data_IF_727020664654
#
_entry.id   IF_727020664654
#
_cell.length_a   1.000
_cell.length_b   1.000
_cell.length_c   1.000
_cell.angle_alpha   90.00
_cell.angle_beta   90.00
_cell.angle_gamma   90.00
#
_symmetry.space_group_name_H-M   'P 1'
#
loop_
_entity.id
_entity.type
_entity.pdbx_description
1 polymer ?
#
# COMPACT_ATOMS: atom_id res chain seq x y z
N UNK A 1 -12.79 -20.34 -20.78
CA UNK A 1 -12.55 -21.39 -19.92
C UNK A 1 -13.32 -21.27 -18.56
N UNK A 2 -13.21 -22.50 -18.39
CA UNK A 2 -13.55 -22.51 -16.88
C UNK A 2 -13.13 -22.92 -15.94
N UNK A 3 -12.27 -22.75 -14.37
CA UNK A 3 -11.69 -23.69 -13.36
C UNK A 3 -12.21 -23.43 -12.06
N UNK A 4 -12.25 -24.34 -11.04
CA UNK A 4 -12.12 -24.00 -9.57
C UNK A 4 -11.16 -23.79 -8.82
N UNK A 5 -10.63 -22.97 -8.13
CA UNK A 5 -9.62 -23.02 -7.29
C UNK A 5 -9.10 -24.05 -6.73
N UNK A 6 -9.77 -24.79 -6.26
CA UNK A 6 -9.68 -26.03 -5.05
C UNK A 6 -8.59 -27.04 -6.68
N UNK A 7 -9.59 -27.33 -7.97
CA UNK A 7 -8.75 -28.21 -8.98
C UNK A 7 -7.68 -27.65 -9.55
N UNK A 8 -6.96 -26.20 -9.36
CA UNK A 8 -6.32 -25.46 -10.43
C UNK A 8 -6.51 -25.15 -11.73
N UNK A 9 -5.81 -24.29 -12.28
CA UNK A 9 -6.08 -23.34 -13.58
C UNK A 9 -5.93 -23.95 -14.73
N UNK A 10 -4.91 -25.20 -14.50
CA UNK A 10 -4.37 -25.50 -16.01
C UNK A 10 -3.33 -24.44 -16.64
N UNK A 11 -3.14 -23.44 -15.83
CA UNK A 11 -2.41 -22.54 -16.72
C UNK A 11 -0.63 -22.43 -15.96
N UNK A 12 0.52 -22.30 -16.77
CA UNK A 12 1.88 -21.84 -16.38
C UNK A 12 1.65 -20.86 -15.19
N UNK A 13 0.82 -19.77 -15.37
CA UNK A 13 0.68 -18.88 -14.33
C UNK A 13 -0.49 -18.84 -14.05
N UNK A 14 -1.01 -18.77 -12.23
CA UNK A 14 -1.78 -18.15 -11.63
C UNK A 14 -2.25 -17.08 -12.21
N UNK A 15 -3.42 -16.80 -12.53
CA UNK A 15 -4.04 -15.52 -13.52
C UNK A 15 -4.83 -14.82 -12.39
N UNK A 16 -5.08 -14.94 -11.25
CA UNK A 16 -6.14 -14.73 -10.42
C UNK A 16 -5.42 -13.51 -10.00
N UNK A 17 -4.39 -12.14 -9.79
CA UNK A 17 -3.59 -11.02 -9.66
C UNK A 17 -3.73 -10.57 -10.90
N UNK A 18 -3.73 -11.26 -12.35
CA UNK A 18 -3.86 -10.39 -13.63
C UNK A 18 -5.70 -9.94 -13.60
N UNK A 19 -6.43 -10.91 -13.53
CA UNK A 19 -7.73 -10.47 -13.40
C UNK A 19 -8.30 -9.42 -12.68
N UNK A 20 -7.68 -9.44 -11.33
CA UNK A 20 -7.53 -8.43 -10.34
C UNK A 20 -6.68 -6.98 -10.27
N UNK A 21 -6.77 -6.39 -11.84
CA UNK A 21 -5.67 -5.32 -11.66
C UNK A 21 -6.60 -4.11 -12.86
N UNK A 22 -5.88 -2.80 -12.63
CA UNK A 22 -4.90 -2.39 -11.97
C UNK A 22 -5.12 -2.29 -10.42
N UNK A 23 -4.03 -2.93 -9.50
CA UNK A 23 -4.12 -2.28 -8.11
C UNK A 23 -3.48 -1.50 -7.90
N UNK A 24 -3.95 -0.01 -7.02
CA UNK A 24 -3.04 0.66 -6.64
C UNK A 24 -2.18 0.05 -5.13
N UNK A 25 -0.90 0.83 -5.10
CA UNK A 25 0.23 0.14 -4.48
C UNK A 25 0.06 0.99 -3.05
N UNK A 26 -0.23 0.88 -1.76
CA UNK A 26 -0.10 1.55 -0.50
C UNK A 26 1.28 1.34 -0.22
N UNK A 27 2.21 2.22 0.10
CA UNK A 27 3.59 1.93 0.51
C UNK A 27 2.99 2.61 2.19
N UNK A 28 3.36 1.59 2.90
CA UNK A 28 2.76 1.35 4.15
C UNK A 28 4.54 1.32 5.47
N UNK A 29 3.83 2.75 5.69
CA UNK A 29 5.18 2.70 6.80
C UNK A 29 4.46 2.59 8.28
N UNK A 30 5.63 2.42 9.16
CA UNK A 30 5.14 1.71 10.66
C UNK A 30 6.23 1.73 11.03
N UNK A 31 5.73 2.38 13.03
CA UNK A 31 6.66 2.66 13.83
C UNK A 31 6.55 2.00 14.80
N UNK A 32 7.39 1.05 15.45
CA UNK A 32 7.25 0.54 16.69
C UNK A 32 8.62 -0.16 17.16
N UNK A 33 8.49 -1.11 18.36
CA UNK A 33 10.13 -1.64 19.17
C UNK A 33 11.09 -1.83 18.31
N UNK A 34 10.89 -2.49 16.63
CA UNK A 34 11.91 -2.79 16.30
C UNK A 34 11.83 -1.45 15.19
N UNK A 35 11.71 -0.68 15.52
CA UNK A 35 12.10 1.11 14.43
C UNK A 35 11.05 0.92 13.56
N UNK A 36 11.56 2.05 12.27
CA UNK A 36 10.89 2.39 11.52
C UNK A 36 10.81 1.29 10.63
N UNK A 37 9.89 0.73 9.44
CA UNK A 37 9.47 -0.02 8.35
C UNK A 37 8.74 0.54 7.65
N UNK A 38 9.13 0.14 6.29
CA UNK A 38 8.51 0.70 5.32
C UNK A 38 8.22 -0.73 4.13
N UNK A 39 7.01 -1.25 3.73
CA UNK A 39 6.85 -1.77 2.92
C UNK A 39 5.26 -1.91 1.98
N UNK A 40 5.78 -2.31 0.60
CA UNK A 40 4.35 -1.67 -0.51
C UNK A 40 3.73 -3.23 0.06
N UNK A 41 2.08 -2.83 -0.51
CA UNK A 41 1.40 -3.53 -0.78
C UNK A 41 0.19 -3.23 -1.78
N UNK A 42 0.22 -4.29 -2.57
CA UNK A 42 -0.85 -4.11 -3.97
C UNK A 42 -1.97 -4.56 -3.35
N UNK A 43 -2.28 -5.33 -2.58
CA UNK A 43 -3.87 -5.79 -1.96
C UNK A 43 -4.31 -4.58 -0.68
N UNK A 44 -4.23 -2.90 -1.45
CA UNK A 44 -4.94 -2.25 -0.86
C UNK A 44 -6.06 -1.26 -1.75
N UNK A 45 -7.01 -0.52 -1.02
CA UNK A 45 -7.60 0.38 -1.17
C UNK A 45 -8.21 1.25 -0.49
N UNK A 46 -9.02 2.01 -0.97
CA UNK A 46 -10.73 2.98 0.06
C UNK A 46 -11.39 1.91 -0.05
N UNK A 47 -11.69 1.95 1.02
CA UNK A 47 -13.38 1.10 1.66
C UNK A 47 -14.53 1.83 2.41
N UNK A 48 -13.93 3.58 2.21
CA UNK A 48 -15.21 4.10 3.30
C UNK A 48 -14.99 5.59 3.00
N UNK A 49 -15.82 6.24 2.76
CA UNK A 49 -15.79 7.54 2.40
C UNK A 49 -16.07 8.72 3.37
N UNK A 50 -16.93 8.50 4.58
CA UNK A 50 -17.41 9.20 5.44
C UNK A 50 -17.37 8.56 6.84
N UNK A 51 -16.36 8.61 7.93
CA UNK A 51 -15.39 9.10 7.34
C UNK A 51 -14.44 8.23 6.95
N UNK A 52 -12.83 8.81 5.86
CA UNK A 52 -12.85 8.16 5.33
C UNK A 52 -11.54 7.14 5.88
N UNK A 53 -11.64 5.77 4.95
CA UNK A 53 -11.18 4.82 5.25
C UNK A 53 -10.43 3.94 4.15
N UNK A 54 -9.20 3.45 4.56
CA UNK A 54 -8.73 2.03 3.53
C UNK A 54 -8.22 0.71 4.03
N UNK A 55 -8.21 0.09 3.38
CA UNK A 55 -7.50 -1.07 3.69
C UNK A 55 -6.17 -1.58 2.78
N UNK A 56 -5.54 -2.59 3.96
CA UNK A 56 -4.65 -3.60 2.79
C UNK A 56 -4.53 -4.52 3.58
N UNK A 57 -3.95 -5.43 2.56
CA UNK A 57 -3.99 -6.68 2.75
C UNK A 57 -2.31 -7.45 2.97
N UNK A 58 -2.18 -8.18 4.22
CA UNK A 58 -1.03 -8.82 4.00
C UNK A 58 -0.72 -10.46 4.36
N UNK A 59 -0.41 -11.22 3.14
CA UNK A 59 -0.68 -12.38 2.93
C UNK A 59 0.60 -13.41 2.82
N UNK A 60 1.19 -13.23 3.25
CA UNK A 60 2.71 -14.18 3.70
C UNK A 60 3.21 -13.69 5.10
N UNK A 61 3.90 -14.85 5.73
CA UNK A 61 4.80 -14.91 7.23
C UNK A 61 6.12 -14.58 6.75
N UNK A 62 7.12 -14.11 7.19
CA UNK A 62 8.25 -13.94 7.19
C UNK A 62 8.71 -15.37 8.20
N UNK A 63 10.56 -15.96 7.49
CA UNK A 63 10.50 -17.18 7.56
C UNK A 63 11.00 -17.21 9.21
N UNK A 64 11.82 -15.80 9.76
CA UNK A 64 11.64 -15.68 10.84
C UNK A 64 10.73 -15.37 12.09
N UNK A 65 9.11 -15.18 11.40
CA UNK A 65 8.15 -14.87 12.40
C UNK A 65 6.94 -15.97 11.65
N UNK A 66 6.49 -16.86 12.85
CA UNK A 66 5.81 -17.71 12.39
C UNK A 66 4.48 -17.38 11.80
N UNK A 67 4.33 -16.10 12.06
CA UNK A 67 2.52 -15.75 11.88
C UNK A 67 2.32 -14.57 10.88
N UNK A 68 3.32 -13.35 10.75
CA UNK A 68 2.83 -12.25 10.26
C UNK A 68 4.33 -11.60 9.67
N UNK A 69 3.81 -10.56 8.87
CA UNK A 69 5.10 -9.23 8.35
C UNK A 69 5.01 -8.60 9.30
N UNK A 70 6.33 -7.80 9.22
CA UNK A 70 6.51 -6.65 10.44
C UNK A 70 5.23 -5.52 10.72
N UNK A 71 5.42 -5.16 9.16
CA UNK A 71 3.54 -3.89 9.02
C UNK A 71 3.14 -4.53 10.09
N UNK A 72 1.94 -5.56 10.35
CA UNK A 72 1.45 -6.63 10.72
C UNK A 72 1.69 -6.42 12.00
N UNK A 73 2.74 -6.58 13.09
CA UNK A 73 3.56 -6.94 14.05
C UNK A 73 3.48 -5.50 14.43
N UNK A 74 3.88 -4.50 14.15
CA UNK A 74 3.72 -3.45 14.23
C UNK A 74 2.01 -2.27 14.30
N UNK A 75 1.50 -3.21 13.67
CA UNK A 75 0.19 -2.67 13.24
C UNK A 75 -0.64 -3.38 15.01
N UNK A 76 -0.29 -4.32 15.23
CA UNK A 76 -1.06 -5.05 16.65
C UNK A 76 -0.43 -3.80 17.58
N UNK A 77 0.93 -3.83 18.14
CA UNK A 77 1.50 -2.78 19.15
C UNK A 77 1.23 -1.88 19.33
N UNK A 78 1.30 -0.48 18.19
CA UNK A 78 0.63 0.60 18.36
C UNK A 78 -0.40 1.43 17.83
N UNK A 79 -1.19 0.52 16.85
CA UNK A 79 -2.47 0.66 15.87
C UNK A 79 -2.72 2.25 15.04
N UNK A 80 -0.92 2.34 14.33
CA UNK A 80 -1.19 3.23 13.39
C UNK A 80 -0.47 2.74 12.39
N UNK A 81 -0.66 3.71 11.08
CA UNK A 81 0.40 3.64 9.86
C UNK A 81 -0.05 4.97 8.83
N UNK A 82 1.16 5.06 8.64
CA UNK A 82 0.88 5.84 7.35
C UNK A 82 1.02 4.99 5.88
N UNK A 83 0.19 5.42 4.76
CA UNK A 83 0.06 4.65 3.74
C UNK A 83 0.92 6.29 2.31
N UNK A 84 1.57 6.12 2.04
CA UNK A 84 2.40 6.31 0.81
C UNK A 84 1.89 6.11 -0.59
N UNK A 85 1.63 7.01 -1.50
CA UNK A 85 1.13 6.64 -2.76
C UNK A 85 2.86 6.93 -3.30
N UNK A 86 2.95 6.01 -4.48
CA UNK A 86 3.97 5.55 -5.12
C UNK A 86 3.92 6.27 -6.42
N UNK A 87 4.96 7.13 -6.57
CA UNK A 87 5.07 7.77 -8.10
C UNK A 87 5.77 7.06 -9.11
N UNK A 88 5.81 6.92 -9.91
CA UNK A 88 6.55 6.24 -10.88
C UNK A 88 8.05 6.41 -10.91
N UNK A 89 8.57 7.77 -10.39
CA UNK A 89 9.94 7.65 -10.18
C UNK A 89 10.61 7.15 -9.10
N UNK A 90 9.34 7.05 -7.87
CA UNK A 90 10.22 6.14 -6.55
C UNK A 90 10.45 4.58 -6.98
N UNK A 91 9.59 3.77 -8.12
CA UNK A 91 9.06 2.68 -8.40
C UNK A 91 10.92 1.34 -8.23
N UNK A 92 11.88 1.86 -8.44
CA UNK A 92 13.15 1.23 -7.90
C UNK A 92 13.40 1.52 -6.46
N UNK A 93 13.14 2.19 -5.76
CA UNK A 93 13.10 2.53 -4.43
C UNK A 93 12.10 1.56 -4.00
N UNK A 94 10.50 1.67 -3.88
CA UNK A 94 9.50 0.80 -4.00
C UNK A 94 10.01 -0.71 -3.81
N UNK A 95 10.44 -1.10 -5.16
CA UNK A 95 10.63 -2.48 -5.44
C UNK A 95 11.94 -3.08 -4.23
N UNK A 96 12.67 -2.01 -4.01
CA UNK A 96 14.06 -2.68 -3.37
C UNK A 96 13.02 -2.41 -1.56
N UNK A 97 12.37 -1.81 -1.11
CA UNK A 97 11.63 -2.23 0.18
C UNK A 97 10.53 -3.28 0.17
N UNK A 98 10.53 -4.07 -0.91
CA UNK A 98 9.84 -5.57 -0.89
C UNK A 98 10.62 -6.34 -0.83
N UNK A 99 12.03 -6.08 -0.19
CA UNK A 99 12.66 -7.60 -0.09
C UNK A 99 12.22 -7.95 1.16
N UNK A 100 13.26 -9.24 1.63
CA UNK A 100 12.89 -10.42 2.58
C UNK A 100 13.79 -9.46 3.55
N UNK A 101 13.67 -8.53 3.86
CA UNK A 101 15.01 -7.95 4.65
C UNK A 101 14.43 -8.17 6.39
N UNK A 102 15.99 -8.70 7.03
CA UNK A 102 16.21 -9.14 8.43
C UNK A 102 14.67 -7.72 9.27
N UNK A 103 14.14 -8.13 10.36
CA UNK A 103 13.24 -7.45 11.44
C UNK A 103 14.37 -6.58 11.81
N UNK A 104 13.73 -5.24 11.66
CA UNK A 104 14.22 -4.31 12.42
C UNK A 104 15.39 -3.33 11.25
N UNK A 105 15.46 -3.90 10.05
CA UNK A 105 15.95 -3.30 8.88
C UNK A 105 15.48 -1.85 8.48
N UNK A 106 15.54 -1.06 8.79
CA UNK A 106 14.85 0.49 7.84
C UNK A 106 15.24 0.47 6.83
N UNK A 107 13.84 0.11 6.39
CA UNK A 107 14.11 0.49 4.37
C UNK A 107 13.90 1.58 3.79
N UNK A 108 13.43 2.69 4.67
CA UNK A 108 13.52 4.19 4.35
C UNK A 108 15.74 3.80 4.38
N UNK A 109 16.15 4.15 5.24
CA UNK A 109 17.73 4.23 4.90
C UNK A 109 18.14 3.28 3.71
N UNK A 110 17.86 2.37 3.59
CA UNK A 110 18.27 0.99 2.52
C UNK A 110 17.58 1.14 1.38
N UNK A 111 16.75 2.40 0.67
CA UNK A 111 16.57 2.60 0.14
C UNK A 111 16.62 4.19 -0.84
N UNK A 112 17.33 4.68 0.48
CA UNK A 112 18.11 5.93 0.44
C UNK A 112 16.60 7.02 0.23
N UNK A 113 15.93 6.93 1.53
CA UNK A 113 14.41 7.54 1.00
C UNK A 113 14.76 8.73 2.56
N UNK A 114 13.97 10.03 2.24
CA UNK A 114 14.23 10.94 3.25
C UNK A 114 12.81 10.97 4.29
N UNK A 115 13.05 10.46 5.38
CA UNK A 115 11.68 10.73 6.62
C UNK A 115 11.27 11.73 6.58
N UNK A 116 10.03 11.90 6.72
CA UNK A 116 9.56 13.28 7.29
C UNK A 116 7.86 12.60 8.37
N UNK A 117 7.83 13.53 9.35
CA UNK A 117 7.17 12.88 10.69
C UNK A 117 5.46 13.37 10.04
N UNK A 118 4.69 12.24 10.49
CA UNK A 118 3.47 12.63 10.56
C UNK A 118 2.46 13.46 11.71
N UNK A 119 1.94 14.09 11.54
CA UNK A 119 1.34 15.33 12.46
C UNK A 119 0.53 14.71 13.52
N UNK A 120 -0.81 13.65 12.98
CA UNK A 120 -1.56 12.82 13.86
C UNK A 120 -1.28 11.63 14.36
N UNK A 121 -0.41 10.77 13.94
CA UNK A 121 0.46 10.14 14.70
C UNK A 121 1.64 9.52 14.68
N UNK A 122 2.42 8.82 15.41
CA UNK A 122 3.87 8.31 15.82
C UNK A 122 4.40 7.57 14.84
N UNK A 123 4.26 8.32 13.50
CA UNK A 123 5.05 7.24 12.53
C UNK A 123 5.14 7.92 11.17
N UNK A 124 6.67 7.24 10.82
CA UNK A 124 7.20 8.49 9.42
C UNK A 124 6.36 8.18 8.06
N UNK A 125 6.80 9.00 7.19
CA UNK A 125 6.44 9.06 6.27
C UNK A 125 7.09 9.45 5.36
N UNK A 126 7.30 8.75 3.89
CA UNK A 126 8.04 9.35 2.94
C UNK A 126 7.99 10.65 2.60
N UNK A 127 8.99 11.27 2.46
CA UNK A 127 9.06 13.01 2.67
C UNK A 127 8.57 13.62 1.19
N UNK A 128 9.29 12.44 0.07
CA UNK A 128 8.30 12.97 -1.34
C UNK A 128 7.64 12.45 -2.01
N UNK A 129 6.82 12.12 -0.78
CA UNK A 129 5.97 10.75 -1.75
C UNK A 129 4.73 11.92 -2.54
N UNK A 130 3.99 11.88 -3.56
CA UNK A 130 2.96 12.74 -4.26
C UNK A 130 1.51 12.94 -3.01
N UNK A 131 1.65 11.62 -2.26
CA UNK A 131 0.34 11.90 -1.15
C UNK A 131 0.80 11.39 -0.03
N UNK A 132 0.40 11.52 1.14
CA UNK A 132 0.39 10.32 2.23
C UNK A 132 -0.69 10.61 2.71
N UNK A 133 -1.18 9.12 3.96
CA UNK A 133 -2.51 9.29 4.51
C UNK A 133 -2.03 8.52 5.71
N UNK A 134 -2.36 9.54 7.09
CA UNK A 134 -1.72 9.17 8.16
C UNK A 134 -3.33 7.94 8.94
N UNK A 135 -3.23 6.93 9.14
CA UNK A 135 -4.17 6.46 9.53
C UNK A 135 -4.43 5.76 10.95
N UNK A 136 -5.18 5.11 11.50
CA UNK A 136 -5.65 4.58 13.15
C UNK A 136 -6.20 3.32 12.77
N UNK A 137 -5.56 2.06 12.94
CA UNK A 137 -6.23 0.87 12.69
C UNK A 137 -7.54 0.83 13.25
N UNK A 138 -8.56 0.27 12.75
CA UNK A 138 -9.95 0.11 12.71
C UNK A 138 -10.11 -1.42 13.38
N UNK A 139 -9.22 -2.41 12.17
CA UNK A 139 -9.66 -3.41 12.82
C UNK A 139 -8.67 -4.26 12.12
N UNK A 140 -7.92 -5.51 12.64
CA UNK A 140 -7.34 -6.53 11.69
C UNK A 140 -8.00 -7.64 12.24
N UNK A 141 -8.66 -7.95 10.45
CA UNK A 141 -9.32 -9.24 10.61
C UNK A 141 -8.92 -10.24 9.71
N UNK A 142 -8.42 -11.29 10.33
CA UNK A 142 -7.68 -12.84 10.03
C UNK A 142 -8.75 -13.02 8.88
N UNK A 143 -8.48 -13.44 7.97
CA UNK A 143 -9.06 -14.27 6.52
C UNK A 143 -8.22 -16.10 6.55
N UNK A 144 -9.18 -16.68 6.11
CA UNK A 144 -8.90 -18.07 6.05
C UNK A 144 -7.41 -18.33 5.04
N UNK A 145 -6.52 -19.39 5.66
CA UNK A 145 -5.02 -19.50 5.10
C UNK A 145 -4.33 -18.98 6.14
N UNK A 146 -2.76 -19.24 6.12
CA UNK A 146 -1.97 -19.24 7.10
C UNK A 146 -1.85 -18.05 8.10
N UNK A 147 -1.21 -16.97 6.75
CA UNK A 147 -1.26 -15.66 6.99
C UNK A 147 -1.77 -14.33 6.63
N UNK A 148 -3.08 -14.52 6.28
CA UNK A 148 -3.88 -13.74 5.56
C UNK A 148 -4.75 -12.96 6.34
N UNK A 149 -4.02 -11.32 6.28
CA UNK A 149 -4.64 -10.37 7.41
C UNK A 149 -5.06 -9.06 6.60
N UNK A 150 -6.00 -8.40 6.88
CA UNK A 150 -6.73 -7.44 6.53
C UNK A 150 -6.93 -6.18 6.79
N UNK A 151 -6.16 -4.96 7.37
CA UNK A 151 -6.06 -4.34 8.02
C UNK A 151 -7.18 -2.88 7.68
N UNK A 152 -7.78 -2.43 8.49
CA UNK A 152 -8.55 -1.31 7.88
C UNK A 152 -8.52 -0.28 9.03
N UNK A 153 -7.89 1.15 8.31
CA UNK A 153 -7.70 2.21 9.10
C UNK A 153 -8.24 3.37 8.69
N UNK A 154 -8.63 3.93 9.64
CA UNK A 154 -9.70 5.35 9.19
C UNK A 154 -8.63 6.84 8.94
N UNK A 155 -8.45 7.69 8.02
CA UNK A 155 -7.69 8.63 7.47
C UNK A 155 -7.98 9.57 8.80
N UNK A 156 -7.05 9.69 9.55
CA UNK A 156 -6.99 11.05 10.67
C UNK A 156 -5.99 12.38 10.01
N UNK A 157 -4.69 12.36 8.84
CA UNK A 157 -4.12 13.14 8.39
C UNK A 157 -3.93 13.02 6.83
N UNK A 158 -4.30 13.89 5.83
CA UNK A 158 -3.47 13.65 4.35
C UNK A 158 -2.77 14.74 3.70
N UNK A 159 -1.67 14.81 3.62
CA UNK A 159 -0.07 14.74 3.28
C UNK A 159 -0.36 15.08 1.31
N UNK A 160 -0.37 16.36 0.68
CA UNK A 160 -0.52 16.55 -0.61
C UNK A 160 0.80 17.27 -0.95
N UNK A 161 1.40 16.61 -1.81
CA UNK A 161 3.16 17.74 -2.40
C UNK A 161 2.14 19.27 -3.60
N UNK A 162 2.59 19.94 -3.10
CA UNK A 162 1.84 21.13 -4.20
C UNK A 162 1.83 21.43 -5.31
N UNK A 163 2.83 20.47 -5.74
CA UNK A 163 3.04 20.54 -7.53
C UNK A 163 2.41 19.27 -7.86
N UNK A 164 1.61 18.48 -7.18
CA UNK A 164 0.40 17.81 -7.88
C UNK A 164 -1.04 18.50 -7.64
N UNK A 165 -0.93 19.29 -7.14
CA UNK A 165 -2.35 20.42 -7.47
C UNK A 165 -2.32 21.32 -8.66
N UNK A 166 -3.39 21.16 -9.31
CA UNK A 166 -3.42 21.82 -10.70
C UNK A 166 -4.81 22.47 -10.34
N UNK A 167 -4.91 23.40 -10.69
CA UNK A 167 -6.08 24.33 -10.32
C UNK A 167 -7.26 24.11 -9.48
N UNK A 168 -6.55 23.82 -8.21
CA UNK A 168 -7.39 23.01 -7.41
C UNK A 168 -7.60 21.66 -7.10
N UNK A 169 -7.58 21.04 -8.07
CA UNK A 169 -7.98 19.80 -8.16
C UNK A 169 -6.11 18.62 -8.16
N UNK A 170 -6.51 17.59 -7.39
CA UNK A 170 -4.87 16.72 -7.22
C UNK A 170 -5.10 15.80 -8.25
N UNK A 171 -3.81 16.20 -9.15
CA UNK A 171 -4.05 15.65 -10.70
C UNK A 171 -3.03 14.61 -10.52
N UNK A 172 -3.58 13.15 -10.91
CA UNK A 172 -2.86 11.95 -10.88
C UNK A 172 -1.65 12.13 -12.40
N UNK A 173 -2.18 12.61 -12.92
CA UNK A 173 -0.91 12.65 -14.34
C UNK A 173 0.35 13.55 -13.88
N UNK A 174 0.33 14.07 -12.83
CA UNK A 174 1.48 14.96 -12.60
C UNK A 174 2.24 14.05 -11.95
N UNK A 175 2.30 12.92 -11.34
CA UNK A 175 3.36 12.34 -10.68
C UNK A 175 2.61 11.06 -11.19
N UNK A 176 1.92 10.70 -11.80
CA UNK A 176 1.74 8.79 -12.89
C UNK A 176 1.85 7.63 -11.47
N UNK A 177 0.80 7.64 -10.73
CA UNK A 177 1.02 6.58 -9.63
C UNK A 177 0.82 5.58 -10.75
N UNK A 178 2.27 4.30 -9.50
CA UNK A 178 2.12 3.18 -9.80
C UNK A 178 1.58 2.07 -9.39
N UNK A 179 0.86 1.30 -10.47
CA UNK A 179 0.03 0.10 -10.42
C UNK A 179 0.62 -1.14 -10.80
N UNK A 180 0.23 -2.10 -9.83
CA UNK A 180 0.82 -3.19 -9.61
C UNK A 180 -0.49 -4.20 -10.80
N UNK A 181 -0.52 -5.03 -11.53
CA UNK A 181 -0.81 -5.69 -12.47
C UNK A 181 -0.79 -7.54 -11.74
N UNK A 182 -0.96 -8.56 -13.02
CA UNK A 182 -0.24 -9.98 -12.49
C UNK A 182 1.02 -9.72 -12.41
N UNK A 183 1.34 -11.61 -12.20
CA UNK A 183 2.87 -11.55 -12.19
C UNK A 183 3.80 -10.32 -11.88
N UNK A 184 4.49 -9.97 -12.60
CA UNK A 184 5.99 -9.32 -12.40
C UNK A 184 5.92 -7.86 -13.18
N UNK A 185 4.51 -7.39 -13.34
CA UNK A 185 3.99 -6.39 -14.56
C UNK A 185 3.41 -5.42 -13.40
N UNK A 186 3.38 -4.10 -14.36
CA UNK A 186 3.14 -3.12 -13.66
C UNK A 186 3.01 -1.74 -14.67
N UNK A 187 1.94 -0.95 -14.37
CA UNK A 187 1.62 -0.16 -15.34
C UNK A 187 1.55 1.29 -13.95
N UNK A 188 1.66 2.47 -15.00
CA UNK A 188 1.36 3.78 -14.73
C UNK A 188 0.11 4.40 -15.39
N UNK A 189 -0.42 5.20 -14.82
CA UNK A 189 -1.79 6.31 -14.87
C UNK A 189 -0.89 7.88 -15.88
N UNK A 190 -1.24 7.91 -16.72
CA UNK A 190 -0.78 8.61 -17.83
C UNK A 190 -1.56 9.51 -18.68
N UNK A 191 -2.70 8.58 -18.70
CA UNK A 191 -3.96 9.41 -19.34
C UNK A 191 -5.20 9.25 -18.51
N UNK A 192 -6.04 10.30 -18.52
CA UNK A 192 -7.61 10.02 -17.97
C UNK A 192 -8.63 10.47 -18.49
N UNK A 193 -9.48 10.06 -18.62
CA UNK A 193 -10.91 10.93 -19.39
C UNK A 193 -12.06 10.96 -18.50
N UNK A 194 -13.17 11.68 -18.91
CA UNK A 194 -14.01 11.74 -17.80
C UNK A 194 -15.36 10.71 -18.27
N UNK A 195 -16.21 10.57 -17.78
CA UNK A 195 -17.50 9.61 -17.60
C UNK A 195 -18.64 10.11 -16.80
N UNK A 196 -19.61 10.87 -17.59
CA UNK A 196 -20.69 11.63 -16.38
C UNK A 196 -21.50 10.19 -16.22
N UNK A 197 -21.97 10.21 -15.22
CA UNK A 197 -23.29 9.04 -14.70
C UNK A 197 -24.22 9.52 -15.48
N UNK A 198 -25.10 8.58 -15.55
CA UNK A 198 -26.25 8.85 -16.23
C UNK A 198 -27.00 9.66 -15.78
N UNK A 199 -28.33 10.70 -15.51
CA UNK A 199 -28.96 12.00 -14.97
C UNK A 199 -27.67 12.93 -14.81
N UNK A 200 -26.52 13.08 -14.72
CA UNK A 200 -25.46 14.26 -14.62
C UNK A 200 -25.82 15.16 -15.86
#
# INVERSE_FOLDING_TARGET
MFYRPEDGHGLPHNPFNAIVSPRPIGWISTRGAMGDNLAPYSFFNAVAYVPPQVMFSSTSTKDDRGDTKDSVAQLRETGTFCVNIVEFAMRDAMNLTSGPWEAGKDEFELAGLEKAECETIDCPRVAAAPAALECRVVEIVKLPGAANFVTFGEVTGVHLRDDCLVDGRFDVTTFQPLTRLGYRDYSVIREVFELKRPGE
#
